data_IF_843817817407
#
_entry.id   IF_843817817407
#
_cell.length_a   1.000
_cell.length_b   1.000
_cell.length_c   1.000
_cell.angle_alpha   90.00
_cell.angle_beta   90.00
_cell.angle_gamma   90.00
#
_symmetry.space_group_name_H-M   'P 1'
#
loop_
_entity.id
_entity.type
_entity.pdbx_description
1 polymer ?
#
# COMPACT_ATOMS: atom_id res chain seq x y z
N UNK A 1 7.53 21.43 -18.02
CA UNK A 1 6.40 22.25 -17.29
C UNK A 1 7.11 22.81 -16.25
N UNK A 2 6.68 24.34 -16.53
CA UNK A 2 6.91 25.02 -15.12
C UNK A 2 6.18 24.21 -13.91
N UNK A 3 6.95 24.58 -13.12
CA UNK A 3 6.15 24.30 -11.23
C UNK A 3 4.80 25.57 -11.19
N UNK A 4 4.89 26.61 -11.65
CA UNK A 4 3.81 27.36 -12.20
C UNK A 4 2.43 26.84 -12.54
N UNK A 5 2.72 26.10 -13.51
CA UNK A 5 1.79 25.15 -14.70
C UNK A 5 1.69 24.36 -14.07
N UNK A 6 2.45 23.19 -13.17
CA UNK A 6 1.42 21.88 -12.49
C UNK A 6 1.13 22.69 -11.65
N UNK A 7 1.53 23.95 -10.57
CA UNK A 7 0.21 24.58 -9.52
C UNK A 7 -0.89 25.06 -10.38
N UNK A 8 -1.15 25.65 -11.24
CA UNK A 8 -2.42 26.00 -12.01
C UNK A 8 -3.29 24.67 -12.17
N UNK A 9 -2.35 23.54 -12.78
CA UNK A 9 -3.16 22.62 -12.70
C UNK A 9 -3.78 21.68 -12.04
N UNK A 10 -2.75 21.57 -10.88
CA UNK A 10 -3.56 20.89 -9.65
C UNK A 10 -4.54 22.13 -9.24
N UNK A 11 -4.52 23.11 -9.02
CA UNK A 11 -5.95 24.00 -8.82
C UNK A 11 -7.75 23.71 -9.15
N UNK A 12 -7.13 23.30 -10.69
CA UNK A 12 -7.99 22.75 -11.91
C UNK A 12 -8.37 21.45 -11.69
N UNK A 13 -7.67 20.60 -10.96
CA UNK A 13 -7.69 19.47 -10.83
C UNK A 13 -8.55 19.20 -9.28
N UNK A 14 -8.57 20.10 -8.21
CA UNK A 14 -9.18 20.16 -7.08
C UNK A 14 -10.15 20.08 -6.99
N UNK A 15 -10.69 21.83 -7.48
CA UNK A 15 -11.77 21.94 -8.01
C UNK A 15 -12.60 21.50 -8.77
N UNK A 16 -12.47 20.26 -9.06
CA UNK A 16 -13.04 19.03 -10.42
C UNK A 16 -14.16 17.93 -9.31
N UNK A 17 -15.53 18.29 -9.13
CA UNK A 17 -16.30 17.24 -8.84
C UNK A 17 -16.04 15.64 -8.82
N UNK A 18 -15.54 15.80 -10.00
CA UNK A 18 -15.75 14.25 -10.53
C UNK A 18 -14.49 12.76 -9.41
N UNK A 19 -13.69 13.49 -8.95
CA UNK A 19 -12.43 13.16 -7.72
C UNK A 19 -13.25 12.81 -6.38
N UNK A 20 -13.06 11.69 -6.26
CA UNK A 20 -13.69 11.37 -4.67
C UNK A 20 -12.60 11.78 -3.62
N UNK A 21 -13.03 12.80 -2.91
CA UNK A 21 -12.41 13.29 -2.10
C UNK A 21 -11.92 12.27 -0.95
N UNK A 22 -10.74 12.32 -0.29
CA UNK A 22 -10.29 11.30 0.53
C UNK A 22 -10.25 10.05 -0.32
N UNK A 23 -10.21 9.50 -1.25
CA UNK A 23 -9.97 8.21 -1.74
C UNK A 23 -8.71 7.78 -1.70
N UNK A 24 -7.78 8.53 -1.52
CA UNK A 24 -6.27 7.85 -1.64
C UNK A 24 -5.95 7.86 0.09
N UNK A 25 -6.88 8.04 1.27
CA UNK A 25 -6.23 7.74 2.65
C UNK A 25 -6.63 6.32 3.00
N UNK A 26 -7.48 5.46 2.62
CA UNK A 26 -7.56 4.18 2.64
C UNK A 26 -7.58 2.81 1.35
N UNK A 27 -7.02 3.38 0.66
CA UNK A 27 -6.42 2.76 -0.71
C UNK A 27 -4.89 1.87 -0.35
N UNK A 28 -4.85 0.70 -1.08
CA UNK A 28 -3.45 0.27 -0.42
C UNK A 28 -2.72 1.04 -1.82
N UNK A 29 -2.47 1.56 -2.12
CA UNK A 29 -1.77 2.29 -3.39
C UNK A 29 -1.28 1.35 -4.70
N UNK A 30 -2.27 0.49 -4.74
CA UNK A 30 -1.69 -0.24 -6.04
C UNK A 30 -2.66 0.06 -7.20
N UNK A 31 -2.22 1.09 -7.33
CA UNK A 31 -2.74 1.80 -8.45
C UNK A 31 -3.13 1.28 -10.15
N UNK A 32 -1.87 0.39 -10.36
CA UNK A 32 -1.86 -0.46 -11.89
C UNK A 32 -3.25 -1.16 -11.91
N UNK A 33 -3.32 -1.84 -10.54
CA UNK A 33 -4.96 -2.18 -10.66
C UNK A 33 -5.52 -1.71 -9.76
N UNK A 34 -5.84 -0.61 -9.88
CA UNK A 34 -7.02 0.23 -9.26
C UNK A 34 -7.82 0.67 -10.30
N UNK A 35 -9.27 0.16 -10.23
CA UNK A 35 -10.77 0.39 -11.00
C UNK A 35 -11.00 1.94 -10.58
N UNK A 36 -10.51 2.82 -9.66
CA UNK A 36 -11.02 4.15 -9.55
C UNK A 36 -10.15 5.14 -9.96
N UNK A 37 -9.11 4.65 -10.66
CA UNK A 37 -8.05 5.55 -11.21
C UNK A 37 -8.64 6.84 -11.76
N UNK A 38 -9.38 7.00 -12.75
CA UNK A 38 -10.06 8.09 -13.29
C UNK A 38 -10.54 9.06 -12.11
N UNK A 39 -10.99 8.72 -11.30
CA UNK A 39 -12.11 9.45 -10.28
C UNK A 39 -10.89 9.57 -8.79
N UNK A 40 -9.19 9.34 -8.94
CA UNK A 40 -8.44 9.25 -7.90
C UNK A 40 -7.56 10.82 -8.71
N UNK A 41 -7.76 11.90 -7.31
CA UNK A 41 -7.36 12.95 -7.68
C UNK A 41 -5.50 12.91 -7.57
N UNK A 42 -5.00 11.75 -6.76
CA UNK A 42 -3.62 11.47 -7.14
C UNK A 42 -3.17 10.95 -8.32
N UNK A 43 -3.95 10.27 -8.89
CA UNK A 43 -3.48 9.72 -9.97
C UNK A 43 -3.62 10.50 -11.20
N UNK A 44 -4.60 11.18 -11.31
CA UNK A 44 -4.84 12.45 -12.33
C UNK A 44 -3.69 13.46 -12.32
N UNK A 45 -3.06 13.76 -11.10
CA UNK A 45 -2.37 14.58 -10.89
C UNK A 45 -0.47 14.25 -11.08
N UNK A 46 -0.45 12.83 -11.64
CA UNK A 46 0.90 12.08 -11.80
C UNK A 46 0.37 11.74 -13.19
N UNK A 47 1.12 12.42 -14.58
CA UNK A 47 0.86 12.12 -15.61
C UNK A 47 1.87 10.82 -16.24
N UNK A 48 3.03 10.59 -14.94
CA UNK A 48 3.80 9.47 -15.27
C UNK A 48 3.58 8.25 -14.78
N UNK A 49 2.32 8.21 -14.22
CA UNK A 49 1.75 6.95 -13.72
C UNK A 49 0.85 5.67 -14.36
N UNK A 50 0.50 7.24 -15.78
CA UNK A 50 -0.44 6.87 -16.97
C UNK A 50 0.65 5.74 -18.02
N UNK A 51 1.68 6.10 -18.27
CA UNK A 51 2.10 5.91 -18.90
C UNK A 51 3.67 4.55 -18.73
N UNK A 52 3.54 3.55 -19.03
CA UNK A 52 4.43 2.17 -18.49
C UNK A 52 5.65 2.29 -19.17
N UNK A 53 5.87 3.01 -20.21
CA UNK A 53 7.15 3.41 -20.78
C UNK A 53 7.74 4.89 -20.45
N UNK A 54 7.61 5.34 -19.55
CA UNK A 54 7.85 7.38 -18.73
C UNK A 54 9.33 6.97 -18.56
N UNK A 55 10.56 8.11 -19.09
CA UNK A 55 11.69 8.03 -18.65
C UNK A 55 11.75 8.19 -17.06
N UNK A 56 10.29 8.84 -16.65
CA UNK A 56 10.68 9.65 -15.42
C UNK A 56 10.38 8.04 -14.04
N UNK A 57 10.31 7.25 -14.98
CA UNK A 57 9.93 5.73 -13.75
C UNK A 57 10.74 4.76 -13.59
N UNK A 58 12.47 5.52 -14.80
CA UNK A 58 13.31 4.93 -14.69
C UNK A 58 14.32 5.37 -13.79
N UNK A 59 14.82 5.11 -12.47
CA UNK A 59 15.90 5.48 -11.44
C UNK A 59 16.93 5.94 -12.22
N UNK A 60 17.55 4.98 -13.00
CA UNK A 60 19.15 5.31 -13.88
C UNK A 60 18.90 6.60 -15.40
N UNK A 61 17.58 7.19 -15.43
CA UNK A 61 17.32 8.40 -16.55
C UNK A 61 17.13 9.53 -15.57
N UNK A 62 18.18 10.87 -16.13
CA UNK A 62 18.05 11.71 -15.37
C UNK A 62 16.76 12.72 -15.13
N UNK A 63 15.70 12.19 -16.05
CA UNK A 63 13.66 12.74 -16.36
C UNK A 63 13.32 12.05 -14.82
N UNK A 64 13.97 11.43 -14.55
CA UNK A 64 13.09 10.71 -12.80
C UNK A 64 13.20 11.45 -11.99
N UNK A 65 14.99 11.58 -11.80
CA UNK A 65 15.21 12.30 -10.46
C UNK A 65 14.76 13.77 -10.60
N UNK A 66 14.60 14.51 -12.02
CA UNK A 66 14.10 15.87 -12.94
C UNK A 66 12.69 15.94 -11.98
N UNK A 67 11.96 14.76 -12.04
CA UNK A 67 10.67 14.54 -11.75
C UNK A 67 10.66 14.77 -10.37
N UNK A 68 11.14 14.83 -9.91
CA UNK A 68 11.29 13.99 -8.00
C UNK A 68 11.29 15.63 -7.53
N UNK A 69 12.07 16.34 -7.89
CA UNK A 69 12.53 17.19 -7.67
C UNK A 69 11.75 18.70 -7.88
N UNK A 70 11.02 18.65 -9.06
CA UNK A 70 9.84 19.12 -9.48
C UNK A 70 8.93 19.41 -8.63
N UNK A 71 8.56 17.85 -8.28
CA UNK A 71 7.24 17.67 -7.28
C UNK A 71 7.36 18.58 -6.43
N UNK A 72 8.68 17.85 -5.30
CA UNK A 72 9.26 18.69 -4.42
C UNK A 72 9.37 20.44 -4.46
N UNK A 73 9.41 20.89 -4.95
CA UNK A 73 9.39 22.20 -5.38
C UNK A 73 8.11 22.56 -4.80
N UNK A 74 7.01 22.02 -6.05
CA UNK A 74 5.53 22.55 -6.25
C UNK A 74 5.07 22.27 -4.83
N UNK A 75 4.97 21.26 -4.18
CA UNK A 75 4.60 20.64 -2.83
C UNK A 75 5.54 21.92 -1.71
N UNK A 76 6.86 22.13 -1.88
CA UNK A 76 7.12 23.17 -0.95
C UNK A 76 6.36 24.87 -0.93
N UNK A 77 6.39 24.95 -2.10
CA UNK A 77 5.83 26.38 -2.46
C UNK A 77 4.22 26.34 -1.80
N UNK A 78 3.17 25.15 -2.15
CA UNK A 78 2.41 25.27 -1.92
C UNK A 78 1.73 24.98 -0.41
N UNK A 79 3.18 24.41 0.20
CA UNK A 79 3.13 24.49 1.96
C UNK A 79 3.19 25.84 2.46
N UNK A 80 4.14 26.70 1.69
CA UNK A 80 4.67 28.00 2.33
C UNK A 80 3.51 28.94 2.04
N UNK A 81 2.59 29.01 0.99
CA UNK A 81 1.34 29.57 0.70
C UNK A 81 0.36 29.37 1.95
N UNK A 82 -0.12 28.18 2.14
CA UNK A 82 -0.81 27.49 2.89
C UNK A 82 -0.72 28.50 4.41
N UNK A 83 0.77 27.89 4.28
CA UNK A 83 1.36 28.12 5.82
C UNK A 83 1.11 29.99 5.91
N UNK A 84 1.87 30.99 4.95
CA UNK A 84 0.99 32.26 4.95
C UNK A 84 -0.36 32.60 5.57
N UNK A 85 -1.33 32.02 4.44
CA UNK A 85 -2.68 32.25 3.99
C UNK A 85 -3.26 31.96 5.69
N UNK A 86 -2.88 30.74 6.57
CA UNK A 86 -3.29 30.72 7.43
C UNK A 86 -2.86 30.72 8.92
N UNK A 87 -1.73 31.34 8.52
CA UNK A 87 -0.75 32.28 9.87
C UNK A 87 -0.16 31.15 10.38
N UNK A 88 0.33 30.40 10.03
CA UNK A 88 1.13 29.14 10.41
C UNK A 88 3.03 29.84 10.17
N UNK A 89 3.13 30.37 11.36
CA UNK A 89 4.63 30.24 11.67
C UNK A 89 5.36 28.73 11.52
N UNK A 90 6.24 29.05 10.59
CA UNK A 90 7.09 27.16 10.27
C UNK A 90 7.94 27.30 10.77
N UNK A 91 8.64 28.75 11.58
CA UNK A 91 9.85 28.66 12.36
C UNK A 91 9.80 28.52 13.59
N UNK A 92 8.01 28.97 13.88
CA UNK A 92 7.85 28.72 15.68
C UNK A 92 8.52 27.42 16.17
N UNK A 93 9.51 27.90 17.17
CA UNK A 93 10.38 26.02 17.94
C UNK A 93 8.93 25.48 18.03
N UNK A 94 9.21 24.33 17.66
CA UNK A 94 8.26 22.67 18.71
C UNK A 94 8.04 22.80 20.01
N UNK A 95 6.98 23.17 20.50
CA UNK A 95 6.71 22.93 21.79
C UNK A 95 7.02 21.26 21.90
N UNK A 96 8.28 22.08 22.90
CA UNK A 96 9.24 20.36 23.66
C UNK A 96 7.98 19.29 24.34
N UNK A 97 6.44 19.87 24.67
CA UNK A 97 6.08 19.06 25.27
C UNK A 97 5.22 18.18 24.53
N UNK A 98 4.93 18.90 23.08
CA UNK A 98 4.29 18.12 21.91
C UNK A 98 5.07 17.32 21.47
N UNK A 99 6.33 17.76 21.22
CA UNK A 99 7.60 16.53 20.71
C UNK A 99 7.35 15.22 21.76
N UNK A 100 7.87 15.40 22.53
CA UNK A 100 7.77 14.30 23.68
C UNK A 100 6.48 13.63 23.84
N UNK A 101 5.48 14.15 23.48
CA UNK A 101 4.25 13.51 23.65
C UNK A 101 4.62 12.72 22.22
N UNK A 102 4.68 12.95 21.19
CA UNK A 102 4.81 12.04 20.00
C UNK A 102 5.92 11.13 20.26
N UNK A 103 6.98 11.45 20.41
CA UNK A 103 8.53 10.21 20.94
C UNK A 103 7.68 9.20 21.72
N UNK A 104 6.96 10.04 22.32
CA UNK A 104 6.59 8.76 23.74
C UNK A 104 5.35 7.72 22.61
N UNK A 105 4.69 7.98 22.09
CA UNK A 105 3.58 7.76 21.31
C UNK A 105 4.60 6.52 19.98
N UNK A 106 4.94 7.08 19.51
CA UNK A 106 6.25 6.26 18.51
C UNK A 106 7.06 5.18 19.56
N UNK A 107 7.48 5.23 20.30
CA UNK A 107 8.36 4.47 21.48
C UNK A 107 7.23 3.33 22.06
N UNK A 108 6.17 3.59 22.31
CA UNK A 108 4.92 2.22 22.46
C UNK A 108 4.49 1.54 21.23
N UNK A 109 4.16 2.19 19.86
CA UNK A 109 3.90 1.31 18.72
C UNK A 109 5.09 0.81 18.30
N UNK A 110 6.76 1.23 18.46
CA UNK A 110 7.73 0.13 18.37
C UNK A 110 7.51 -0.80 19.56
N UNK A 111 7.53 -0.79 20.43
CA UNK A 111 7.54 -1.95 21.15
C UNK A 111 5.98 -2.98 21.24
N UNK A 112 4.80 -2.83 20.35
CA UNK A 112 3.95 -3.16 20.36
C UNK A 112 4.31 -4.85 19.77
N UNK A 113 3.09 -5.88 20.60
CA UNK A 113 3.75 -7.32 19.60
C UNK A 113 3.09 -7.10 18.47
N UNK A 114 2.59 -6.80 18.21
CA UNK A 114 1.63 -6.65 16.73
C UNK A 114 2.61 -6.05 15.59
N UNK A 115 2.99 -4.99 15.83
CA UNK A 115 3.86 -4.43 14.76
C UNK A 115 4.99 -5.18 14.91
N UNK A 116 5.50 -5.91 15.34
CA UNK A 116 6.42 -7.00 15.73
C UNK A 116 6.43 -8.27 14.64
N UNK A 117 5.08 -8.75 14.94
CA UNK A 117 4.37 -9.38 13.94
C UNK A 117 4.26 -9.22 12.44
N UNK A 118 4.17 -8.29 12.66
CA UNK A 118 3.98 -7.28 10.98
C UNK A 118 5.16 -7.58 10.14
N UNK A 119 6.17 -7.12 10.56
CA UNK A 119 8.01 -7.04 10.63
C UNK A 119 8.08 -8.19 10.64
N UNK A 120 7.64 -8.94 11.21
CA UNK A 120 8.50 -10.43 11.18
C UNK A 120 7.77 -11.49 9.38
N UNK A 121 6.34 -10.80 9.23
CA UNK A 121 5.95 -11.47 8.08
C UNK A 121 6.85 -11.16 7.19
N UNK A 122 7.01 -9.74 6.92
CA UNK A 122 7.99 -9.08 5.63
C UNK A 122 9.08 -9.77 5.49
N UNK A 123 9.47 -9.88 6.35
CA UNK A 123 10.94 -10.99 6.70
C UNK A 123 10.54 -12.35 5.78
N UNK A 124 9.61 -13.45 6.47
CA UNK A 124 9.60 -14.42 6.25
C UNK A 124 8.68 -14.85 4.80
N UNK A 125 8.26 -13.36 4.30
CA UNK A 125 7.90 -13.35 2.95
C UNK A 125 9.26 -13.70 1.79
N UNK A 126 10.05 -12.83 2.24
CA UNK A 126 11.42 -12.21 1.76
C UNK A 126 12.39 -14.06 1.93
N UNK A 127 12.35 -14.37 3.00
CA UNK A 127 12.83 -15.76 3.16
C UNK A 127 12.29 -16.77 1.86
N UNK A 128 10.63 -17.40 2.45
CA UNK A 128 10.08 -18.05 1.87
C UNK A 128 10.23 -17.69 -0.07
N UNK A 129 10.35 -16.84 -0.62
CA UNK A 129 10.58 -16.12 -2.23
C UNK A 129 11.98 -16.44 -2.83
N UNK A 130 12.97 -16.41 -1.73
CA UNK A 130 14.50 -16.57 -1.85
C UNK A 130 14.74 -18.41 -1.70
N UNK A 131 13.80 -19.08 -0.72
CA UNK A 131 14.05 -20.50 -0.46
C UNK A 131 13.33 -21.16 -1.40
N UNK A 132 12.18 -20.61 -2.17
CA UNK A 132 11.64 -21.39 -3.44
C UNK A 132 11.43 -20.76 -4.77
N UNK A 133 12.86 -19.74 -4.83
CA UNK A 133 13.09 -18.94 -5.99
C UNK A 133 13.51 -19.84 -7.63
N UNK A 134 13.68 -21.06 -6.77
CA UNK A 134 13.83 -22.37 -8.27
C UNK A 134 12.46 -22.79 -8.67
N UNK A 135 11.72 -23.07 -7.58
CA UNK A 135 10.77 -23.65 -7.67
C UNK A 135 9.42 -23.15 -8.47
N UNK A 136 9.85 -21.69 -8.06
CA UNK A 136 8.84 -20.25 -9.12
C UNK A 136 8.84 -20.18 -10.60
N UNK A 137 10.57 -20.45 -10.47
CA UNK A 137 11.14 -20.61 -11.89
C UNK A 137 10.39 -21.88 -12.67
N UNK A 138 10.69 -23.07 -12.19
CA UNK A 138 10.53 -24.28 -12.78
C UNK A 138 9.05 -24.09 -13.10
N UNK A 139 7.81 -23.99 -12.10
CA UNK A 139 6.41 -23.34 -12.45
C UNK A 139 6.03 -23.05 -13.47
N UNK A 140 6.70 -21.78 -14.01
CA UNK A 140 6.90 -20.64 -14.80
C UNK A 140 7.08 -21.27 -16.62
N UNK A 141 8.02 -22.30 -16.37
CA UNK A 141 9.17 -23.15 -17.48
C UNK A 141 8.32 -24.29 -17.59
N UNK A 142 7.60 -25.12 -16.62
CA UNK A 142 6.57 -25.62 -17.05
C UNK A 142 5.23 -25.23 -18.00
N UNK A 143 4.76 -24.36 -17.38
CA UNK A 143 3.40 -23.76 -18.41
C UNK A 143 3.68 -22.95 -19.20
N UNK A 144 5.26 -22.53 -19.74
CA UNK A 144 5.35 -22.21 -21.10
C UNK A 144 5.80 -23.22 -21.74
N UNK A 145 6.04 -24.40 -21.16
CA UNK A 145 6.35 -25.89 -22.16
C UNK A 145 4.71 -26.24 -22.65
N UNK A 146 3.77 -26.51 -21.41
CA UNK A 146 2.37 -26.91 -21.79
C UNK A 146 1.84 -25.94 -22.83
N UNK A 147 1.86 -24.77 -22.68
CA UNK A 147 1.22 -23.82 -23.91
C UNK A 147 1.81 -23.34 -25.23
N UNK A 148 3.31 -24.07 -25.36
CA UNK A 148 4.00 -24.64 -26.21
C UNK A 148 3.30 -25.77 -26.74
N UNK A 149 2.80 -26.90 -26.02
CA UNK A 149 2.34 -28.31 -26.67
C UNK A 149 1.27 -28.28 -26.83
N UNK A 150 0.42 -27.48 -26.80
CA UNK A 150 -1.09 -27.32 -27.18
C UNK A 150 -2.02 -28.76 -27.02
N UNK A 151 -1.77 -28.80 -25.50
CA UNK A 151 -2.45 -29.77 -25.37
C UNK A 151 -3.87 -30.07 -25.47
N UNK A 152 -4.55 -31.15 -26.27
CA UNK A 152 -6.05 -31.15 -26.13
C UNK A 152 -6.81 -31.24 -25.07
N UNK A 153 -7.60 -30.31 -24.64
CA UNK A 153 -8.43 -30.27 -23.50
C UNK A 153 -7.74 -29.77 -22.22
N UNK A 154 -6.78 -29.39 -22.42
CA UNK A 154 -5.86 -28.61 -20.99
C UNK A 154 -5.64 -27.38 -21.62
N UNK A 155 -6.21 -26.31 -20.31
CA UNK A 155 -5.66 -24.85 -20.68
C UNK A 155 -4.84 -24.57 -19.58
N UNK A 156 -3.35 -23.85 -19.93
CA UNK A 156 -2.53 -23.59 -18.64
C UNK A 156 -3.03 -22.54 -18.66
N UNK A 157 -3.08 -21.55 -19.81
CA UNK A 157 -3.82 -20.23 -18.88
C UNK A 157 -3.96 -19.70 -17.61
N UNK A 158 -5.04 -20.24 -17.07
CA UNK A 158 -5.71 -19.93 -15.72
C UNK A 158 -4.76 -20.44 -14.76
N UNK A 159 -4.15 -21.73 -14.63
CA UNK A 159 -3.23 -21.59 -13.65
C UNK A 159 -2.10 -21.04 -13.71
N UNK A 160 -1.44 -19.86 -14.70
CA UNK A 160 -0.53 -19.38 -14.93
C UNK A 160 -0.77 -17.92 -14.12
N UNK A 161 -1.87 -17.35 -14.49
CA UNK A 161 -2.44 -16.22 -13.96
C UNK A 161 -2.81 -16.37 -12.57
N UNK A 162 -3.34 -17.47 -12.09
CA UNK A 162 -3.47 -17.56 -10.72
C UNK A 162 -2.18 -17.73 -10.32
N UNK A 163 -1.21 -18.35 -10.16
CA UNK A 163 0.44 -18.26 -10.24
C UNK A 163 0.65 -17.16 -9.95
N UNK A 164 1.15 -16.23 -10.99
CA UNK A 164 1.60 -14.97 -11.64
C UNK A 164 0.78 -13.94 -10.31
N UNK A 165 -0.68 -13.72 -10.45
CA UNK A 165 -1.96 -12.83 -9.99
C UNK A 165 -0.71 -12.72 -8.16
N UNK A 166 -1.05 -14.56 -7.62
CA UNK A 166 -0.89 -14.62 -6.37
C UNK A 166 0.92 -14.19 -5.45
N UNK A 167 1.91 -14.17 -6.68
CA UNK A 167 3.09 -13.63 -6.36
C UNK A 167 3.13 -12.03 -6.37
N UNK A 168 2.57 -11.64 -7.12
CA UNK A 168 2.25 -10.30 -7.07
C UNK A 168 1.23 -9.59 -5.93
N UNK A 169 0.52 -10.40 -5.20
CA UNK A 169 -0.18 -10.28 -3.76
C UNK A 169 0.49 -10.18 -3.14
N UNK A 170 1.56 -10.84 -2.83
CA UNK A 170 2.12 -11.54 -1.68
C UNK A 170 3.57 -10.09 -1.69
N UNK A 171 3.90 -10.18 -2.54
CA UNK A 171 4.77 -9.47 -2.92
C UNK A 171 4.31 -7.68 -2.75
N UNK A 172 3.10 -7.28 -3.13
CA UNK A 172 2.74 -6.35 -3.21
C UNK A 172 2.50 -5.83 -1.50
N UNK A 173 2.00 -6.83 -1.02
CA UNK A 173 1.38 -6.54 0.32
C UNK A 173 2.78 -6.71 1.31
N UNK A 174 4.11 -7.43 1.09
CA UNK A 174 5.09 -7.71 1.93
C UNK A 174 5.08 -6.39 2.69
N UNK A 175 5.44 -5.55 2.61
CA UNK A 175 5.86 -4.22 3.06
C UNK A 175 4.84 -3.47 3.44
N UNK A 176 3.68 -3.66 2.57
CA UNK A 176 2.44 -3.01 3.43
C UNK A 176 2.27 -3.03 4.24
N UNK A 177 1.79 -4.01 4.89
CA UNK A 177 1.11 -4.57 6.57
C UNK A 177 1.90 -3.83 7.71
N UNK A 178 3.02 -3.70 7.79
CA UNK A 178 4.20 -2.98 8.55
C UNK A 178 3.84 -1.61 8.76
N UNK A 179 3.56 -0.80 7.94
CA UNK A 179 3.79 0.65 8.63
C UNK A 179 2.27 1.32 8.26
N UNK A 180 0.76 0.44 8.02
CA UNK A 180 -0.01 0.81 7.98
C UNK A 180 -0.40 -0.12 9.32
N UNK A 181 -0.36 -1.05 10.34
CA UNK A 181 -0.63 -1.58 11.27
C UNK A 181 0.32 -0.71 12.34
N UNK A 182 1.39 -0.09 11.90
CA UNK A 182 1.59 1.21 12.57
C UNK A 182 0.66 2.55 12.59
N UNK A 183 0.34 2.90 12.01
CA UNK A 183 -0.78 4.28 11.65
C UNK A 183 -1.43 3.56 12.23
N UNK A 184 -2.36 2.80 12.65
CA UNK A 184 -3.58 2.38 13.55
C UNK A 184 -2.91 2.44 14.52
N UNK A 185 -2.32 1.60 15.18
CA UNK A 185 -1.61 1.70 16.74
C UNK A 185 -1.65 3.30 17.18
N UNK A 186 -0.89 3.98 16.54
CA UNK A 186 -0.58 5.50 16.76
C UNK A 186 -1.69 6.39 17.10
N UNK A 187 -2.91 6.25 15.82
CA UNK A 187 -4.17 6.44 16.37
C UNK A 187 -4.99 6.23 17.52
N UNK A 188 -5.00 4.91 18.24
CA UNK A 188 -5.34 4.13 19.04
C UNK A 188 -4.71 4.98 20.49
N UNK A 189 -3.53 4.94 19.87
CA UNK A 189 -2.69 5.96 21.69
C UNK A 189 -3.55 7.39 21.86
N UNK A 190 -3.72 7.90 20.27
CA UNK A 190 -4.42 9.19 20.69
C UNK A 190 -5.84 9.11 21.29
N UNK A 191 -6.05 9.39 22.59
CA UNK A 191 -7.56 9.77 22.80
C UNK A 191 -8.78 11.21 22.60
N UNK A 192 -8.72 10.59 20.95
CA UNK A 192 -8.95 11.77 19.82
C UNK A 192 -10.20 11.34 19.38
N UNK A 193 -11.06 11.27 19.57
CA UNK A 193 -12.22 10.99 18.91
C UNK A 193 -12.55 11.56 17.37
N UNK A 194 -11.55 12.53 16.80
CA UNK A 194 -11.69 12.78 15.27
C UNK A 194 -10.72 12.17 14.70
N UNK A 195 -9.84 11.24 15.66
CA UNK A 195 -8.84 10.52 14.66
C UNK A 195 -9.22 8.63 14.81
N UNK A 196 -10.96 8.62 15.43
CA UNK A 196 -11.22 7.31 14.98
C UNK A 196 -11.20 6.70 13.86
N UNK A 197 -12.08 7.46 12.69
CA UNK A 197 -12.11 7.11 11.23
C UNK A 197 -10.83 6.88 10.53
N UNK A 198 -9.80 7.96 11.03
CA UNK A 198 -8.31 7.67 10.45
C UNK A 198 -7.92 6.17 10.87
N UNK A 199 -8.20 5.63 12.14
CA UNK A 199 -7.86 4.60 12.65
C UNK A 199 -9.01 2.99 11.97
N UNK A 200 -10.19 3.16 11.91
CA UNK A 200 -11.06 2.33 11.60
C UNK A 200 -10.62 1.98 10.04
N UNK A 201 -10.36 3.14 8.94
CA UNK A 201 -10.19 2.84 7.77
C UNK A 201 -8.84 2.38 7.46
N UNK A 202 -8.01 2.89 7.94
CA UNK A 202 -6.71 2.25 7.96
C UNK A 202 -6.84 0.85 8.40
N UNK A 203 -7.27 0.58 9.39
CA UNK A 203 -7.01 -0.97 10.17
C UNK A 203 -8.40 -1.88 8.95
N UNK A 204 -9.14 -1.40 8.50
CA UNK A 204 -10.05 -1.80 7.26
C UNK A 204 -8.80 -2.47 5.91
N UNK A 205 -8.43 -1.21 5.74
CA UNK A 205 -7.72 -1.65 4.45
C UNK A 205 -6.41 -2.52 4.80
N UNK A 206 -5.69 -2.69 5.93
CA UNK A 206 -4.66 -3.48 6.64
C UNK A 206 -5.79 -5.18 6.50
N UNK A 207 -6.65 -4.97 6.86
CA UNK A 207 -7.56 -5.87 6.98
C UNK A 207 -7.86 -7.02 5.86
N UNK A 208 -8.04 -6.18 4.59
CA UNK A 208 -8.87 -6.89 3.58
C UNK A 208 -7.09 -6.94 2.72
N UNK A 209 -5.75 -6.22 2.91
CA UNK A 209 -4.99 -6.83 2.66
C UNK A 209 -4.12 -7.86 3.56
N UNK A 210 -4.38 -8.55 4.13
CA UNK A 210 -4.29 -9.66 5.52
C UNK A 210 -5.41 -10.88 4.75
N UNK A 211 -6.52 -10.57 4.02
CA UNK A 211 -7.39 -11.37 3.38
C UNK A 211 -6.68 -11.67 2.03
N UNK A 212 -6.23 -10.64 1.23
CA UNK A 212 -6.22 -10.61 0.07
C UNK A 212 -4.59 -11.91 0.03
N UNK A 213 -3.53 -11.36 0.99
CA UNK A 213 -1.98 -12.28 1.38
C UNK A 213 -2.49 -13.87 1.73
N UNK A 214 -3.59 -13.79 2.83
CA UNK A 214 -4.22 -15.36 2.96
C UNK A 214 -4.88 -16.13 1.65
N UNK A 215 -5.29 -15.56 0.73
CA UNK A 215 -6.15 -15.95 -0.50
C UNK A 215 -4.44 -16.55 -1.65
N UNK A 216 -3.91 -15.14 -1.61
CA UNK A 216 -2.49 -15.54 -2.73
C UNK A 216 -1.63 -16.55 -2.23
N UNK A 217 -1.45 -17.17 -0.18
CA UNK A 217 -0.44 -18.00 0.01
C UNK A 217 -1.49 -18.77 -0.13
N UNK A 218 -2.36 -19.21 0.03
CA UNK A 218 -3.04 -20.57 -0.70
C UNK A 218 -3.04 -20.96 -1.64
N UNK A 219 -2.96 -20.00 -2.75
CA UNK A 219 -2.78 -20.26 -3.94
C UNK A 219 -1.46 -20.92 -4.17
N UNK A 220 -0.44 -19.71 -3.77
CA UNK A 220 0.72 -20.22 -4.06
C UNK A 220 1.18 -22.00 -4.31
N UNK A 221 0.73 -21.78 -2.36
CA UNK A 221 0.81 -23.81 -1.85
C UNK A 221 0.03 -24.34 -2.85
N UNK A 222 -1.07 -24.54 -3.12
CA UNK A 222 -1.62 -25.29 -4.29
C UNK A 222 -1.07 -25.43 -5.48
N UNK A 223 -0.81 -24.35 -6.11
CA UNK A 223 0.30 -24.33 -7.32
C UNK A 223 1.38 -25.06 -7.40
N UNK A 224 1.90 -24.79 -6.38
CA UNK A 224 3.43 -25.26 -6.23
C UNK A 224 3.76 -26.47 -5.68
N UNK A 225 2.48 -27.03 -4.74
CA UNK A 225 2.29 -28.26 -3.84
C UNK A 225 3.46 -28.25 -2.74
N UNK A 226 3.23 -27.05 -2.55
CA UNK A 226 3.93 -26.38 -0.82
C UNK A 226 3.16 -25.91 0.17
N UNK A 227 1.86 -26.66 0.67
CA UNK A 227 0.96 -26.44 1.11
C UNK A 227 0.98 -25.86 2.53
N UNK A 228 2.24 -27.10 2.73
CA UNK A 228 3.36 -27.09 4.23
C UNK A 228 3.90 -26.45 4.51
N UNK A 229 4.78 -25.88 3.70
CA UNK A 229 5.88 -24.76 3.52
C UNK A 229 4.84 -23.40 3.94
N UNK A 230 3.81 -22.87 3.80
CA UNK A 230 3.13 -21.73 3.32
C UNK A 230 2.28 -21.64 4.94
N UNK A 231 2.12 -22.50 5.62
CA UNK A 231 1.50 -22.85 6.73
C UNK A 231 1.42 -21.57 7.74
N UNK A 232 2.92 -21.62 8.22
CA UNK A 232 3.10 -20.73 9.22
C UNK A 232 3.39 -19.40 8.98
N UNK A 233 3.36 -18.98 8.11
CA UNK A 233 2.70 -17.99 7.22
C UNK A 233 1.35 -17.19 7.73
N UNK A 234 0.66 -18.42 6.75
CA UNK A 234 -0.56 -18.18 6.73
C UNK A 234 -0.94 -18.09 8.11
N UNK A 235 -1.03 -18.80 8.68
CA UNK A 235 -0.90 -18.80 10.91
C UNK A 235 -0.42 -17.43 11.17
N UNK A 236 0.82 -16.96 10.67
CA UNK A 236 1.04 -15.59 11.39
C UNK A 236 0.17 -14.06 10.60
N UNK A 237 0.00 -14.79 9.78
CA UNK A 237 -1.46 -13.74 9.13
C UNK A 237 -2.82 -13.26 9.39
N UNK A 238 -3.04 -14.75 9.56
CA UNK A 238 -3.93 -15.14 10.74
C UNK A 238 -4.57 -14.77 11.92
N UNK A 239 -3.39 -14.45 12.79
CA UNK A 239 -2.91 -13.84 13.99
C UNK A 239 -2.99 -12.69 14.15
N UNK A 240 -2.23 -11.62 13.04
CA UNK A 240 -2.05 -10.68 13.05
C UNK A 240 -3.65 -10.05 12.24
N UNK A 241 -4.69 -10.91 11.74
CA UNK A 241 -5.55 -10.50 11.15
C UNK A 241 -6.47 -10.31 12.21
N UNK A 242 -6.66 -11.35 14.08
CA UNK A 242 -7.53 -11.33 14.57
C UNK A 242 -7.05 -10.40 15.73
N UNK A 243 -5.64 -9.95 15.59
CA UNK A 243 -5.25 -9.10 17.19
C UNK A 243 -5.64 -7.74 16.29
N UNK A 244 -5.62 -6.94 15.14
CA UNK A 244 -6.07 -5.96 14.46
C UNK A 244 -7.86 -6.05 14.78
N UNK A 245 -8.45 -6.90 14.57
CA UNK A 245 -9.92 -6.64 14.79
C UNK A 245 -10.02 -6.78 16.18
N UNK A 246 -9.31 -7.23 17.26
CA UNK A 246 -9.13 -7.02 18.44
C UNK A 246 -9.44 -5.87 18.99
N UNK A 247 -8.45 -5.20 18.30
CA UNK A 247 -7.82 -3.36 19.06
C UNK A 247 -8.90 -2.67 18.46
N UNK A 248 -9.01 -3.20 16.85
CA UNK A 248 -10.40 -1.81 16.07
C UNK A 248 -11.15 -2.39 15.97
N UNK A 249 -12.11 -2.80 16.90
CA UNK A 249 -13.73 -2.91 16.60
C UNK A 249 -14.74 -1.88 15.73
N UNK A 250 -15.29 -2.81 14.94
CA UNK A 250 -16.41 -1.90 13.94
C UNK A 250 -15.24 -1.71 12.58
N UNK A 251 -13.91 -2.07 12.48
CA UNK A 251 -12.97 -1.64 11.35
C UNK A 251 -13.91 -1.72 9.84
N UNK A 252 -14.16 -3.05 9.96
CA UNK A 252 -15.01 -3.85 9.21
C UNK A 252 -16.15 -3.10 8.47
N UNK A 253 -17.10 -2.48 9.52
CA UNK A 253 -18.11 -1.91 8.79
C UNK A 253 -17.93 -0.19 8.70
N UNK A 254 -16.40 0.48 8.65
CA UNK A 254 -16.42 1.74 7.92
C UNK A 254 -16.41 1.81 6.56
N UNK A 255 -16.82 2.85 6.37
CA UNK A 255 -17.04 2.72 4.67
C UNK A 255 -15.76 3.70 3.75
N UNK A 256 -14.84 3.08 3.28
CA UNK A 256 -13.77 3.73 2.31
C UNK A 256 -14.52 4.35 1.54
N UNK A 257 -13.91 6.11 1.17
CA UNK A 257 -14.26 6.69 0.34
C UNK A 257 -14.03 6.32 -1.17
N UNK A 258 -15.50 6.02 -1.84
CA UNK A 258 -15.18 5.32 -3.30
C UNK A 258 -15.37 4.20 -3.40
N UNK A 259 -14.65 2.86 -2.48
CA UNK A 259 -14.63 1.88 -2.45
C UNK A 259 -15.48 0.79 -2.05
N UNK A 260 -15.96 1.27 -0.57
CA UNK A 260 -17.30 0.48 -0.24
C UNK A 260 -18.63 1.11 -0.26
N UNK A 261 -18.99 1.95 -0.89
CA UNK A 261 -19.84 2.80 -1.02
C UNK A 261 -21.04 1.73 -2.04
#
# INVERSE_FOLDING_TARGET
MSVEEKKNRLKKLVGNEQFISGIYNYCDRWCERCTLRTRCLSFAMDPDLRTEDSPRTDPDNEAFWQGIHENFQLAFELLLESAEEWGIDLNALDDPVAEEMERRRERRVEKDPLQREAMAYAEEVGKWMEKHENALVEAGEGIEREIRMELPNHDPIPGALALHDAVEVVRWYQFFLYPRISRALMGLVEDDRDMMDDVLGTAKITLIAIERSLGAWQTLGQELQLQDDVLDIQIRLARIRKELENRVPGSLAFIRPGFDE
#
